data_IF_052117776821
#
_entry.id   IF_052117776821
#
_cell.length_a   1.000
_cell.length_b   1.000
_cell.length_c   1.000
_cell.angle_alpha   90.00
_cell.angle_beta   90.00
_cell.angle_gamma   90.00
#
_symmetry.space_group_name_H-M   'P 1'
#
loop_
_entity.id
_entity.type
_entity.pdbx_description
1 polymer ?
#
# COMPACT_ATOMS: atom_id res chain seq x y z
N UNK A 1 3.31 -38.77 -1.20
CA UNK A 1 2.74 -38.34 0.39
C UNK A 1 2.86 -37.00 0.56
N UNK A 2 4.21 -36.85 0.59
CA UNK A 2 4.76 -35.17 0.25
C UNK A 2 4.26 -34.27 0.37
N UNK A 3 3.25 -33.97 -0.53
CA UNK A 3 2.50 -32.48 -1.55
C UNK A 3 1.28 -32.99 -0.34
N UNK A 4 0.77 -33.59 0.86
CA UNK A 4 -0.47 -33.49 1.40
C UNK A 4 0.44 -33.08 2.77
N UNK A 5 1.23 -32.83 3.02
CA UNK A 5 1.94 -32.32 4.27
C UNK A 5 2.44 -30.86 4.70
N UNK A 6 2.40 -30.48 3.16
CA UNK A 6 2.57 -29.09 3.17
C UNK A 6 1.68 -28.59 2.26
N UNK A 7 0.62 -28.67 2.44
CA UNK A 7 -0.55 -28.05 2.21
C UNK A 7 -1.18 -27.33 3.07
N UNK A 8 -1.11 -27.75 4.33
CA UNK A 8 -1.22 -27.18 5.47
C UNK A 8 -0.46 -26.03 5.76
N UNK A 9 0.57 -25.83 5.78
CA UNK A 9 1.96 -25.00 5.77
C UNK A 9 1.74 -23.95 4.83
N UNK A 10 1.57 -24.56 4.07
CA UNK A 10 0.93 -23.06 3.04
C UNK A 10 -0.48 -22.30 3.18
N UNK A 11 -1.37 -23.28 3.72
CA UNK A 11 -2.52 -22.43 4.36
C UNK A 11 -2.60 -21.54 4.95
N UNK A 12 -1.35 -21.80 6.58
CA UNK A 12 -1.51 -21.04 7.28
C UNK A 12 -0.98 -20.19 7.06
N UNK A 13 0.30 -20.13 6.17
CA UNK A 13 0.95 -19.09 5.83
C UNK A 13 0.29 -17.84 5.19
N UNK A 14 -0.72 -18.39 3.73
CA UNK A 14 -1.35 -17.82 3.15
C UNK A 14 -2.12 -16.70 4.58
N UNK A 15 -3.20 -17.56 5.16
CA UNK A 15 -3.95 -16.76 5.86
C UNK A 15 -3.37 -15.57 7.10
N UNK A 16 -1.96 -15.75 7.82
CA UNK A 16 -0.97 -15.21 8.03
C UNK A 16 -0.77 -14.13 7.29
N UNK A 17 -0.59 -13.70 6.34
CA UNK A 17 -0.39 -12.87 4.95
C UNK A 17 -1.45 -12.02 4.75
N UNK A 18 -2.55 -12.74 4.95
CA UNK A 18 -3.75 -12.33 4.43
C UNK A 18 -4.38 -10.84 5.78
N UNK A 19 -4.34 -11.67 6.90
CA UNK A 19 -4.11 -11.41 8.27
C UNK A 19 -3.63 -10.01 8.31
N UNK A 20 -1.90 -9.87 7.70
CA UNK A 20 -1.33 -8.93 7.85
C UNK A 20 -1.52 -7.82 6.98
N UNK A 21 -2.05 -7.94 6.02
CA UNK A 21 -2.23 -7.03 4.78
C UNK A 21 -3.22 -6.25 5.39
N UNK A 22 -4.72 -6.79 5.81
CA UNK A 22 -5.76 -6.72 6.25
C UNK A 22 -5.91 -5.78 7.46
N UNK A 23 -4.76 -5.83 8.38
CA UNK A 23 -4.27 -5.78 9.78
C UNK A 23 -3.78 -4.23 9.23
N UNK A 24 -2.81 -4.19 8.46
CA UNK A 24 -2.02 -2.54 7.80
C UNK A 24 -2.87 -1.73 7.09
N UNK A 25 -3.98 -2.27 6.47
CA UNK A 25 -4.57 -1.35 6.07
C UNK A 25 -5.65 -0.89 6.93
N UNK A 26 -6.21 -1.38 7.98
CA UNK A 26 -6.93 -1.00 8.76
C UNK A 26 -6.30 0.33 9.76
N UNK A 27 -5.08 -0.24 9.84
CA UNK A 27 -3.70 0.96 10.96
C UNK A 27 -3.70 2.29 9.95
N UNK A 28 -3.56 2.02 8.65
CA UNK A 28 -3.33 3.19 7.49
C UNK A 28 -4.26 4.29 7.51
N UNK A 29 -5.51 3.35 7.31
CA UNK A 29 -7.26 4.54 7.56
C UNK A 29 -7.45 5.07 8.76
N UNK A 30 -7.07 4.66 9.48
CA UNK A 30 -7.11 5.42 11.08
C UNK A 30 -6.04 6.33 11.21
N UNK A 31 -4.93 5.80 10.89
CA UNK A 31 -4.09 6.84 10.97
C UNK A 31 -4.01 8.10 9.65
N UNK A 32 -4.96 7.75 8.26
CA UNK A 32 -4.96 9.09 7.01
C UNK A 32 -6.37 9.19 7.82
N UNK A 33 -7.35 8.95 8.93
CA UNK A 33 -8.38 9.90 9.41
C UNK A 33 -7.99 10.76 10.40
N UNK A 34 -6.96 10.40 11.21
CA UNK A 34 -6.14 11.51 11.68
C UNK A 34 -5.68 12.38 11.70
N UNK A 35 -4.70 11.92 10.23
CA UNK A 35 -3.86 13.00 9.80
C UNK A 35 -5.06 14.28 9.04
N UNK A 36 -6.23 13.65 8.76
CA UNK A 36 -6.56 14.63 7.83
C UNK A 36 -7.27 15.30 8.70
N UNK A 37 -8.04 15.10 10.18
CA UNK A 37 -8.74 15.98 11.17
C UNK A 37 -7.61 17.12 11.59
N UNK A 38 -5.84 16.94 11.74
CA UNK A 38 -5.51 17.48 12.17
C UNK A 38 -5.05 18.03 11.12
N UNK A 39 -5.02 18.02 9.82
CA UNK A 39 -4.74 19.68 8.97
C UNK A 39 -5.94 20.29 8.85
N UNK A 40 -7.22 19.74 9.15
CA UNK A 40 -8.52 20.10 9.21
C UNK A 40 -8.31 20.88 10.41
N UNK A 41 -8.22 21.07 11.49
CA UNK A 41 -7.70 21.56 12.66
C UNK A 41 -6.48 22.72 12.50
N UNK A 42 -5.62 22.76 12.05
CA UNK A 42 -4.72 23.88 11.25
C UNK A 42 -5.57 24.63 10.56
N UNK A 43 -5.83 24.41 9.45
CA UNK A 43 -6.52 25.27 8.14
C UNK A 43 -7.57 26.30 8.97
N UNK A 44 -8.33 25.43 10.04
CA UNK A 44 -9.19 26.18 10.56
C UNK A 44 -8.90 27.70 11.59
N UNK A 45 -7.78 26.94 12.28
CA UNK A 45 -6.88 27.88 13.62
C UNK A 45 -6.40 29.13 13.46
N UNK A 46 -5.59 28.45 11.59
CA UNK A 46 -4.95 29.70 10.97
C UNK A 46 -5.72 30.73 10.69
N UNK A 47 -7.35 29.81 9.79
CA UNK A 47 -8.07 30.79 9.61
C UNK A 47 -8.62 32.04 10.74
N UNK A 48 -9.05 31.10 11.86
CA UNK A 48 -9.46 31.92 12.70
C UNK A 48 -8.52 33.32 13.61
N UNK A 49 -6.75 32.47 13.54
CA UNK A 49 -5.88 33.34 13.71
C UNK A 49 -5.99 34.74 12.54
N UNK A 50 -6.19 34.50 11.89
CA UNK A 50 -5.99 35.35 10.58
C UNK A 50 -7.31 36.63 10.93
N UNK A 51 -8.44 35.99 11.14
CA UNK A 51 -9.93 36.66 11.30
C UNK A 51 -9.51 37.81 12.51
N UNK A 52 -9.00 37.00 13.61
CA UNK A 52 -8.97 38.00 15.01
C UNK A 52 -7.86 38.70 14.45
N UNK A 53 -6.86 38.41 14.57
CA UNK A 53 -5.92 39.78 14.40
C UNK A 53 -5.48 40.43 13.28
N UNK A 54 -6.19 40.23 12.10
CA UNK A 54 -6.07 41.01 10.94
C UNK A 54 -7.56 42.19 11.03
N UNK A 55 -8.53 41.61 11.56
CA UNK A 55 -9.73 42.61 11.60
C UNK A 55 -10.15 42.65 12.59
N UNK A 56 -10.60 41.99 13.98
CA UNK A 56 -10.70 42.10 15.01
C UNK A 56 -10.08 43.14 16.03
N UNK A 57 -9.17 42.95 15.90
CA UNK A 57 -8.35 43.63 16.40
C UNK A 57 -7.53 44.40 15.60
N UNK A 58 -8.68 45.67 14.73
CA UNK A 58 -8.39 46.31 13.69
C UNK A 58 -8.97 47.82 14.19
N UNK A 59 -8.10 48.13 14.67
CA UNK A 59 -8.85 49.95 15.24
C UNK A 59 -10.09 50.69 14.09
N UNK A 60 -10.02 50.73 12.75
CA UNK A 60 -10.99 50.76 11.99
C UNK A 60 -12.06 50.53 11.93
N UNK A 61 -11.84 49.05 11.68
CA UNK A 61 -13.08 48.33 11.97
C UNK A 61 -13.76 48.39 13.17
N UNK A 62 -12.54 48.10 14.48
CA UNK A 62 -13.71 48.71 15.98
C UNK A 62 -14.66 50.22 15.89
N UNK A 63 -13.51 50.95 15.32
CA UNK A 63 -14.75 52.24 15.13
C UNK A 63 -15.59 52.68 14.04
N UNK A 64 -15.70 51.38 12.82
CA UNK A 64 -16.55 51.38 12.07
C UNK A 64 -17.70 50.94 12.39
N UNK A 65 -17.39 49.52 13.55
CA UNK A 65 -18.39 48.90 14.21
C UNK A 65 -19.04 49.82 15.47
N UNK A 66 -17.94 50.73 16.06
CA UNK A 66 -19.02 51.72 17.29
C UNK A 66 -19.96 52.92 16.78
N UNK A 67 -19.57 53.17 15.52
CA UNK A 67 -20.67 53.96 14.67
C UNK A 67 -21.37 53.52 13.76
N UNK A 68 -21.42 52.16 13.43
CA UNK A 68 -22.68 51.62 12.73
C UNK A 68 -22.57 52.01 10.98
N UNK A 69 -21.51 51.94 10.74
CA UNK A 69 -20.97 52.54 9.34
C UNK A 69 -20.81 51.31 8.63
N UNK A 70 -21.86 51.05 7.85
CA UNK A 70 -22.70 49.60 7.54
C UNK A 70 -21.77 49.34 6.09
N UNK A 71 -21.26 50.23 5.41
CA UNK A 71 -20.39 50.63 4.17
C UNK A 71 -19.09 49.93 4.51
N UNK A 72 -18.55 50.36 5.85
CA UNK A 72 -17.50 49.88 5.85
C UNK A 72 -17.38 48.47 6.14
N UNK A 73 -18.01 48.23 7.36
CA UNK A 73 -18.00 47.03 8.13
C UNK A 73 -18.60 46.34 6.65
N UNK A 74 -19.32 45.94 5.77
CA UNK A 74 -19.51 45.16 4.77
C UNK A 74 -18.61 44.79 3.84
N UNK A 75 -17.47 46.05 3.19
CA UNK A 75 -16.53 46.18 2.50
C UNK A 75 -15.60 44.85 3.31
N UNK A 76 -15.35 45.42 4.31
CA UNK A 76 -13.99 44.31 5.30
C UNK A 76 -14.98 43.22 5.34
N UNK A 77 -15.91 43.09 5.51
CA UNK A 77 -17.00 41.49 5.70
C UNK A 77 -16.48 40.77 3.95
N UNK A 78 -16.46 41.38 3.62
CA UNK A 78 -16.44 40.97 2.02
C UNK A 78 -14.66 41.09 1.16
N UNK A 79 -14.20 41.33 2.24
CA UNK A 79 -12.53 41.51 1.82
C UNK A 79 -12.07 39.68 2.85
N UNK A 80 -12.82 39.71 4.18
CA UNK A 80 -12.59 38.82 4.76
C UNK A 80 -12.78 37.54 4.23
N UNK A 81 -14.39 37.62 3.12
CA UNK A 81 -14.25 36.18 2.74
C UNK A 81 -13.59 36.25 1.60
N UNK A 82 -13.16 37.36 0.70
CA UNK A 82 -12.37 36.91 -0.34
C UNK A 82 -10.90 36.24 0.04
N UNK A 83 -10.75 36.40 1.30
CA UNK A 83 -9.30 36.25 1.95
C UNK A 83 -9.15 34.46 2.14
N UNK A 84 -10.78 34.31 2.77
CA UNK A 84 -11.55 32.85 3.52
C UNK A 84 -12.32 32.38 2.76
N UNK A 85 -12.37 31.82 1.53
CA UNK A 85 -13.63 31.23 0.80
C UNK A 85 -14.68 30.49 1.45
N UNK A 86 -14.01 29.79 2.46
CA UNK A 86 -14.60 28.74 3.32
C UNK A 86 -15.43 29.79 4.46
N UNK A 87 -15.50 30.67 4.76
CA UNK A 87 -16.06 31.90 5.42
C UNK A 87 -17.74 31.42 5.17
N UNK A 88 -18.72 31.07 6.05
CA UNK A 88 -20.08 30.68 5.44
C UNK A 88 -20.68 31.98 5.77
N UNK A 89 -20.38 32.78 6.90
CA UNK A 89 -21.18 33.81 7.42
C UNK A 89 -20.59 34.83 8.48
N UNK A 90 -20.54 36.11 8.52
CA UNK A 90 -20.20 36.79 9.02
C UNK A 90 -20.89 37.74 9.56
N UNK A 91 -21.25 38.22 11.24
CA UNK A 91 -21.96 38.57 11.78
C UNK A 91 -21.23 39.54 13.12
N UNK A 92 -22.02 40.70 13.82
CA UNK A 92 -21.65 41.64 14.94
C UNK A 92 -23.54 41.08 15.55
N UNK A 93 -22.91 40.80 16.80
CA UNK A 93 -24.34 40.30 17.54
C UNK A 93 -24.04 41.16 18.74
N UNK A 94 -25.18 42.14 19.13
CA UNK A 94 -25.39 43.06 20.50
C UNK A 94 -25.52 42.19 21.51
N UNK A 95 -24.63 41.64 21.38
CA UNK A 95 -24.48 41.03 22.85
C UNK A 95 -22.65 40.72 23.51
N UNK A 96 -22.46 41.23 24.95
CA UNK A 96 -21.43 41.20 25.28
C UNK A 96 -20.79 39.78 25.38
N UNK A 97 -19.75 39.93 25.25
CA UNK A 97 -18.87 38.15 25.03
C UNK A 97 -19.18 37.43 26.40
N UNK A 98 -20.00 36.21 25.93
CA UNK A 98 -20.06 35.17 27.67
C UNK A 98 -18.86 34.45 27.73
N UNK A 99 -17.87 34.89 26.97
CA UNK A 99 -16.41 34.17 26.91
C UNK A 99 -14.63 34.61 28.12
N UNK A 100 -14.18 33.53 28.87
CA UNK A 100 -13.40 34.12 29.31
C UNK A 100 -11.99 33.95 28.83
N UNK A 101 -12.09 33.64 27.33
CA UNK A 101 -10.73 33.83 26.70
C UNK A 101 -10.38 35.11 26.26
N UNK A 102 -9.00 35.29 25.47
CA UNK A 102 -8.44 37.02 25.22
C UNK A 102 -9.29 37.50 24.53
N UNK A 103 -9.18 36.81 23.06
CA UNK A 103 -9.44 37.44 21.94
C UNK A 103 -10.91 36.32 20.89
N UNK A 104 -10.60 34.79 21.13
CA UNK A 104 -12.01 34.13 20.64
C UNK A 104 -12.25 33.01 21.44
N UNK A 105 -13.72 32.12 21.10
CA UNK A 105 -13.88 31.37 21.43
C UNK A 105 -13.95 30.50 20.41
N UNK A 106 -13.86 29.10 19.73
CA UNK A 106 -14.32 28.11 19.03
C UNK A 106 -15.44 27.05 19.69
N UNK A 107 -16.33 27.14 18.65
CA UNK A 107 -17.42 26.32 18.94
C UNK A 107 -18.24 25.73 18.00
N UNK A 108 -18.94 24.34 18.61
CA UNK A 108 -18.74 23.63 17.67
C UNK A 108 -20.58 22.97 18.20
N UNK A 109 -21.39 22.74 17.16
CA UNK A 109 -22.70 22.01 17.84
C UNK A 109 -22.74 20.22 16.91
N UNK A 110 -21.69 20.08 17.05
CA UNK A 110 -21.03 18.86 16.20
C UNK A 110 -21.04 18.31 14.94
N UNK A 111 -21.28 19.42 14.00
CA UNK A 111 -22.03 19.52 12.82
C UNK A 111 -21.35 20.74 12.16
N UNK A 112 -21.38 21.55 12.69
CA UNK A 112 -21.23 23.48 12.21
C UNK A 112 -20.31 23.37 13.06
N UNK A 113 -19.27 24.51 13.06
CA UNK A 113 -18.43 25.32 13.20
C UNK A 113 -18.11 26.81 13.45
N UNK A 114 -18.18 27.67 14.07
CA UNK A 114 -17.95 28.87 14.61
C UNK A 114 -17.34 29.36 15.88
N UNK A 115 -16.86 30.62 15.31
CA UNK A 115 -16.08 31.41 16.81
C UNK A 115 -16.59 32.36 17.02
N UNK A 116 -16.51 32.84 18.26
CA UNK A 116 -17.19 34.02 19.07
C UNK A 116 -15.77 35.33 18.96
N UNK A 117 -15.67 36.12 18.84
CA UNK A 117 -14.83 37.10 18.61
C UNK A 117 -15.16 38.45 19.52
N UNK A 118 -13.60 38.74 20.50
CA UNK A 118 -14.00 39.79 20.93
C UNK A 118 -13.73 41.30 19.97
N UNK A 119 -13.88 42.41 20.12
CA UNK A 119 -13.28 43.59 19.00
C UNK A 119 -12.15 44.32 20.32
N UNK A 120 -11.64 44.25 19.16
CA UNK A 120 -10.70 45.39 20.20
C UNK A 120 -9.87 46.18 19.25
N UNK A 121 -9.03 47.66 19.77
CA UNK A 121 -8.34 48.32 18.71
C UNK A 121 -6.94 47.53 18.34
N UNK A 122 -5.92 48.17 17.67
CA UNK A 122 -4.87 47.88 17.22
C UNK A 122 -3.96 47.17 18.27
N UNK A 123 -4.20 47.89 19.37
CA UNK A 123 -2.97 47.80 20.84
C UNK A 123 -3.20 46.64 21.75
N UNK A 124 -4.63 46.17 21.11
CA UNK A 124 -5.72 45.16 22.51
C UNK A 124 -5.91 45.63 23.37
N UNK A 125 -5.52 47.12 24.02
CA UNK A 125 -6.31 47.87 24.90
C UNK A 125 -8.02 48.06 25.43
N UNK A 126 -8.19 48.54 24.18
CA UNK A 126 -9.36 48.69 24.42
C UNK A 126 -10.83 47.86 23.59
N UNK A 127 -11.47 47.39 24.37
CA UNK A 127 -12.60 46.18 23.82
C UNK A 127 -13.59 46.63 23.73
N UNK A 128 -14.98 46.43 22.38
CA UNK A 128 -16.39 47.34 22.54
C UNK A 128 -17.21 45.88 23.43
N UNK A 129 -17.46 46.28 24.75
CA UNK A 129 -17.88 45.28 26.05
C UNK A 129 -19.34 44.76 25.45
N UNK A 130 -20.35 45.67 24.54
CA UNK A 130 -21.75 45.03 24.43
C UNK A 130 -22.30 44.77 22.97
N UNK A 131 -20.82 43.71 22.04
CA UNK A 131 -20.44 43.52 21.13
C UNK A 131 -19.78 42.06 20.93
N UNK A 132 -20.00 41.27 20.04
CA UNK A 132 -19.58 39.84 19.52
C UNK A 132 -19.21 39.71 18.01
N UNK A 133 -18.60 39.47 17.69
CA UNK A 133 -18.18 39.07 16.05
C UNK A 133 -18.49 37.85 16.19
N UNK A 134 -19.27 37.00 15.57
CA UNK A 134 -19.45 35.93 15.13
C UNK A 134 -19.33 35.74 13.68
N UNK A 135 -18.37 34.47 13.25
CA UNK A 135 -17.84 33.82 12.01
C UNK A 135 -17.97 32.22 11.93
N UNK A 136 -18.92 31.93 11.53
CA UNK A 136 -19.13 30.54 10.66
C UNK A 136 -18.17 29.79 9.11
N UNK A 137 -17.49 28.61 9.53
CA UNK A 137 -16.90 28.28 8.28
C UNK A 137 -18.10 27.17 8.10
N UNK A 138 -17.31 26.74 6.37
CA UNK A 138 -17.93 25.97 5.61
C UNK A 138 -17.31 24.69 5.77
N UNK A 139 -17.38 24.20 6.68
CA UNK A 139 -16.57 22.72 7.24
C UNK A 139 -16.95 21.70 6.17
N UNK A 140 -17.74 21.35 5.29
CA UNK A 140 -17.99 20.49 4.08
C UNK A 140 -16.72 21.08 2.72
N UNK A 141 -17.05 22.20 3.02
CA UNK A 141 -16.06 22.73 1.85
C UNK A 141 -14.32 22.58 2.39
N UNK A 142 -13.87 22.76 3.30
CA UNK A 142 -12.83 22.63 3.52
C UNK A 142 -12.52 21.13 3.79
N UNK A 143 -13.14 20.18 4.36
CA UNK A 143 -13.29 18.95 3.65
C UNK A 143 -12.42 18.47 2.96
N UNK A 144 -13.82 18.70 1.30
CA UNK A 144 -13.58 18.51 0.25
C UNK A 144 -12.04 19.07 -0.67
N UNK A 145 -11.46 20.25 0.30
CA UNK A 145 -10.32 20.90 -0.54
C UNK A 145 -8.99 20.02 -0.09
N UNK A 146 -9.32 19.11 0.87
CA UNK A 146 -8.34 18.46 1.15
C UNK A 146 -8.62 16.70 0.95
N UNK A 147 -9.69 17.28 0.26
CA UNK A 147 -9.83 15.37 -0.07
C UNK A 147 -10.24 14.22 1.32
N UNK A 148 -11.23 15.38 2.32
CA UNK A 148 -11.17 14.44 3.40
C UNK A 148 -12.07 13.14 2.90
N UNK A 149 -12.01 11.84 3.75
CA UNK A 149 -12.51 10.65 3.89
C UNK A 149 -13.49 10.26 4.84
N UNK A 150 -13.55 11.53 5.87
CA UNK A 150 -14.04 11.81 6.79
C UNK A 150 -15.49 12.55 6.82
N UNK A 151 -16.34 13.07 7.53
CA UNK A 151 -17.54 13.87 7.44
C UNK A 151 -17.66 14.39 8.74
N UNK A 152 -18.16 15.95 9.02
CA UNK A 152 -18.62 16.34 10.40
C UNK A 152 -20.12 15.74 10.03
N UNK A 153 -20.88 14.96 11.25
CA UNK A 153 -21.82 14.76 11.72
C UNK A 153 -22.48 14.28 12.88
N UNK A 154 -23.59 15.02 13.48
CA UNK A 154 -23.93 14.47 14.99
C UNK A 154 -24.36 13.18 14.84
N UNK A 155 -23.46 12.13 15.95
CA UNK A 155 -24.21 11.19 16.49
C UNK A 155 -22.65 10.67 15.92
N UNK A 156 -21.35 10.94 15.80
CA UNK A 156 -20.18 10.98 15.25
C UNK A 156 -19.46 10.52 16.27
N UNK A 157 -18.19 10.41 15.95
CA UNK A 157 -17.04 10.13 17.26
C UNK A 157 -16.42 11.67 17.03
N UNK A 158 -16.60 11.90 18.56
CA UNK A 158 -16.16 13.42 18.82
C UNK A 158 -14.79 13.25 19.21
N UNK A 159 -14.50 14.71 18.33
CA UNK A 159 -12.90 15.43 18.17
C UNK A 159 -12.59 16.42 18.87
N UNK A 160 -11.66 17.27 18.43
CA UNK A 160 -11.55 18.89 18.87
C UNK A 160 -13.20 19.65 18.93
N UNK A 161 -12.89 20.80 19.68
CA UNK A 161 -13.91 21.66 19.72
C UNK A 161 -15.69 21.31 19.52
N UNK A 162 -15.55 20.00 20.07
CA UNK A 162 -16.88 19.35 19.99
C UNK A 162 -17.53 18.91 18.92
N UNK A 163 -16.62 18.81 17.85
CA UNK A 163 -17.03 18.25 16.23
C UNK A 163 -17.30 16.82 16.36
N UNK A 164 -18.07 16.30 15.37
CA UNK A 164 -18.36 14.67 15.68
C UNK A 164 -18.54 14.42 14.29
N UNK A 165 -17.36 13.19 13.80
CA UNK A 165 -17.11 12.84 12.81
C UNK A 165 -17.55 11.41 12.31
N UNK A 166 -17.56 11.17 11.54
CA UNK A 166 -17.90 9.53 10.59
C UNK A 166 -16.98 9.66 9.78
N UNK A 167 -16.38 8.31 8.90
CA UNK A 167 -16.20 8.02 7.96
C UNK A 167 -16.59 7.89 6.45
N UNK A 168 -16.36 8.92 5.56
CA UNK A 168 -17.42 8.55 5.04
C UNK A 168 -17.64 7.00 3.98
N UNK A 169 -16.10 6.32 3.99
CA UNK A 169 -16.48 5.11 3.45
C UNK A 169 -16.85 3.85 4.62
N UNK A 170 -17.38 4.20 5.73
CA UNK A 170 -17.71 3.47 6.95
C UNK A 170 -17.25 1.36 6.76
N UNK A 171 -18.06 0.79 6.59
CA UNK A 171 -18.18 -0.45 6.74
C UNK A 171 -17.43 -0.73 5.25
N UNK A 172 -17.35 0.06 3.98
CA UNK A 172 -17.08 -0.67 2.51
C UNK A 172 -15.77 -0.47 2.78
N UNK A 173 -14.87 -0.13 3.45
CA UNK A 173 -13.54 -0.45 3.94
C UNK A 173 -13.45 -1.68 3.79
N UNK A 174 -13.89 -2.42 5.15
CA UNK A 174 -13.66 -3.64 5.23
C UNK A 174 -13.77 -4.75 3.70
N UNK A 175 -15.06 -4.03 3.48
CA UNK A 175 -15.15 -5.05 2.08
C UNK A 175 -13.99 -4.72 1.18
N UNK A 176 -13.83 -3.69 0.79
CA UNK A 176 -12.91 -3.36 0.19
C UNK A 176 -11.07 -4.13 0.72
N UNK A 177 -11.10 -4.09 1.79
CA UNK A 177 -9.86 -4.52 1.83
C UNK A 177 -9.41 -5.77 2.14
N UNK A 178 -11.16 -6.50 2.52
CA UNK A 178 -10.85 -8.31 2.42
C UNK A 178 -11.20 -8.54 0.56
N UNK A 179 -11.88 -8.05 0.03
CA UNK A 179 -12.17 -8.28 -1.65
C UNK A 179 -10.32 -8.41 -2.32
N UNK A 180 -9.80 -7.20 -2.13
CA UNK A 180 -8.49 -6.60 -2.28
C UNK A 180 -7.19 -7.98 -1.55
N UNK A 181 -7.44 -8.04 -0.66
CA UNK A 181 -6.80 -9.30 0.40
C UNK A 181 -7.06 -10.41 -0.27
N UNK A 182 -8.15 -10.94 -0.67
CA UNK A 182 -8.57 -12.28 -1.62
C UNK A 182 -8.01 -12.09 -2.55
N UNK A 183 -8.02 -10.91 -3.21
CA UNK A 183 -7.93 -11.04 -4.72
C UNK A 183 -5.87 -11.41 -4.65
N UNK A 184 -5.39 -11.02 -3.55
CA UNK A 184 -3.89 -11.52 -3.76
C UNK A 184 -3.60 -12.70 -3.32
N UNK A 185 -5.01 -13.33 -2.46
CA UNK A 185 -4.78 -14.64 -2.25
C UNK A 185 -4.76 -15.37 -3.77
N UNK A 186 -5.69 -15.52 -4.50
CA UNK A 186 -5.70 -15.81 -5.24
C UNK A 186 -4.44 -15.93 -6.42
N UNK A 187 -4.24 -14.67 -6.38
CA UNK A 187 -2.65 -14.90 -7.35
C UNK A 187 -1.51 -15.72 -6.67
N UNK A 188 -1.49 -15.78 -5.28
CA UNK A 188 -0.81 -16.87 -4.79
C UNK A 188 -1.14 -17.98 -4.76
N UNK A 189 -2.52 -18.58 -4.98
CA UNK A 189 -2.93 -19.80 -5.35
C UNK A 189 -2.41 -20.46 -7.10
N UNK A 190 -2.70 -19.20 -7.62
CA UNK A 190 -2.79 -19.54 -8.91
C UNK A 190 -0.78 -19.53 -9.17
N UNK A 191 0.32 -18.90 -8.64
CA UNK A 191 1.31 -19.38 -8.61
C UNK A 191 1.97 -20.34 -8.18
N UNK A 192 1.11 -20.99 -6.82
CA UNK A 192 1.11 -22.33 -6.44
C UNK A 192 0.80 -23.36 -7.49
N UNK A 193 -0.02 -23.45 -7.78
CA UNK A 193 -0.68 -24.40 -8.76
C UNK A 193 0.32 -24.63 -10.17
N UNK A 194 0.79 -23.29 -10.87
CA UNK A 194 1.93 -23.35 -11.51
C UNK A 194 3.19 -24.08 -11.15
N UNK A 195 3.51 -23.58 -10.25
CA UNK A 195 4.75 -23.96 -9.75
C UNK A 195 4.93 -25.98 -9.23
N UNK A 196 3.29 -26.10 -8.62
CA UNK A 196 3.63 -27.53 -8.41
C UNK A 196 3.21 -28.24 -9.55
N UNK A 197 2.67 -27.62 -10.72
CA UNK A 197 3.09 -28.28 -12.08
C UNK A 197 4.58 -28.13 -12.67
N UNK A 198 5.14 -27.20 -12.61
CA UNK A 198 6.53 -27.68 -13.01
C UNK A 198 7.17 -28.35 -12.42
N UNK A 199 7.11 -28.33 -11.26
CA UNK A 199 7.98 -29.43 -10.21
C UNK A 199 7.72 -31.05 -10.60
N UNK A 200 6.23 -31.26 -11.10
CA UNK A 200 5.75 -32.74 -11.53
C UNK A 200 6.15 -32.59 -13.06
N UNK A 201 6.09 -32.06 -13.90
CA UNK A 201 6.87 -31.71 -14.99
C UNK A 201 8.21 -32.11 -15.51
N UNK A 202 9.12 -31.52 -14.45
CA UNK A 202 9.94 -31.70 -14.45
C UNK A 202 11.02 -33.63 -13.96
N UNK A 203 9.92 -33.75 -13.00
CA UNK A 203 10.19 -35.14 -12.26
C UNK A 203 9.86 -36.32 -13.67
N UNK A 204 8.10 -35.92 -14.30
CA UNK A 204 7.90 -37.13 -15.39
C UNK A 204 8.96 -37.06 -16.14
N UNK A 205 9.63 -36.20 -16.59
CA UNK A 205 10.82 -35.89 -17.59
C UNK A 205 11.83 -36.66 -17.39
N UNK A 206 12.47 -36.75 -16.20
CA UNK A 206 13.32 -36.88 -15.65
C UNK A 206 13.22 -38.96 -15.55
N UNK A 207 11.89 -39.31 -14.76
CA UNK A 207 11.88 -40.39 -14.58
C UNK A 207 11.71 -41.23 -16.19
N UNK A 208 11.01 -40.69 -16.97
CA UNK A 208 10.46 -40.89 -18.85
C UNK A 208 11.95 -41.27 -19.09
N UNK A 209 12.34 -40.08 -19.30
CA UNK A 209 14.02 -40.21 -19.41
C UNK A 209 14.50 -41.80 -19.03
N UNK A 210 14.66 -42.02 -17.84
CA UNK A 210 15.42 -43.29 -17.04
C UNK A 210 14.85 -44.57 -17.91
N UNK A 211 13.47 -44.56 -17.91
CA UNK A 211 12.86 -45.54 -18.70
C UNK A 211 13.08 -45.88 -20.16
N UNK A 212 13.05 -45.04 -20.94
CA UNK A 212 13.90 -45.07 -21.85
C UNK A 212 15.24 -45.34 -22.16
N UNK A 213 15.92 -44.99 -21.10
CA UNK A 213 17.51 -45.37 -21.63
C UNK A 213 17.34 -46.80 -21.09
N UNK A 214 16.94 -47.18 -19.53
CA UNK A 214 16.50 -48.65 -19.75
C UNK A 214 15.97 -49.94 -20.83
N UNK A 215 14.72 -48.83 -21.94
CA UNK A 215 14.42 -49.97 -22.59
C UNK A 215 15.53 -49.98 -23.70
N UNK A 216 16.32 -48.87 -24.19
CA UNK A 216 17.13 -48.85 -25.21
C UNK A 216 18.38 -49.69 -24.49
N UNK A 217 18.56 -49.85 -23.75
CA UNK A 217 19.87 -50.61 -22.56
C UNK A 217 19.50 -52.07 -22.85
N UNK A 218 17.86 -52.25 -22.64
CA UNK A 218 17.56 -53.56 -23.36
C UNK A 218 17.19 -53.96 -24.70
N UNK A 219 17.81 -53.22 -25.52
CA UNK A 219 17.84 -53.44 -26.68
C UNK A 219 19.01 -54.12 -27.47
N UNK A 220 19.81 -53.51 -26.87
CA UNK A 220 21.44 -53.61 -27.57
C UNK A 220 21.90 -54.71 -26.40
N UNK A 221 21.56 -55.91 -26.42
CA UNK A 221 22.02 -56.92 -25.83
C UNK A 221 23.65 -57.03 -25.52
N UNK A 222 24.36 -56.39 -26.78
CA UNK A 222 25.92 -56.96 -26.87
C UNK A 222 26.67 -55.60 -25.86
N UNK A 223 26.22 -54.58 -25.95
CA UNK A 223 26.74 -53.19 -24.77
C UNK A 223 26.12 -52.72 -24.25
N UNK A 224 24.98 -53.03 -23.25
CA UNK A 224 24.67 -52.96 -21.88
C UNK A 224 24.49 -52.80 -20.89
N UNK A 225 25.91 -53.48 -20.89
CA UNK A 225 26.62 -53.10 -19.38
C UNK A 225 28.04 -52.60 -19.47
N UNK A 226 28.28 -52.12 -20.70
CA UNK A 226 29.93 -51.78 -20.83
C UNK A 226 29.91 -50.84 -20.29
N UNK A 227 29.11 -49.81 -20.46
CA UNK A 227 29.27 -47.87 -20.12
C UNK A 227 28.62 -48.14 -18.42
N UNK A 228 28.32 -48.88 -18.11
CA UNK A 228 27.89 -49.16 -16.12
C UNK A 228 29.00 -49.78 -15.86
N UNK A 229 29.48 -50.79 -16.28
CA UNK A 229 31.14 -51.44 -15.61
C UNK A 229 31.80 -50.03 -15.76
N UNK A 230 31.93 -49.70 -16.57
CA UNK A 230 33.55 -48.71 -17.12
C UNK A 230 32.93 -47.44 -15.78
N UNK A 231 31.61 -46.87 -15.65
CA UNK A 231 31.55 -45.81 -14.68
C UNK A 231 31.69 -46.53 -13.18
N UNK A 232 31.42 -47.67 -13.05
CA UNK A 232 30.99 -48.14 -11.83
C UNK A 232 32.82 -48.32 -11.23
N UNK A 233 33.75 -48.62 -12.70
CA UNK A 233 35.22 -48.74 -11.84
C UNK A 233 35.82 -47.63 -11.93
N UNK A 234 35.46 -46.70 -12.63
CA UNK A 234 36.03 -45.22 -12.70
C UNK A 234 35.84 -44.59 -11.30
N UNK A 235 34.81 -45.12 -10.71
CA UNK A 235 33.97 -44.09 -9.54
C UNK A 235 34.56 -44.64 -8.51
N UNK A 236 35.38 -46.14 -8.46
CA UNK A 236 35.69 -46.82 -7.33
C UNK A 236 37.48 -46.39 -7.30
N UNK A 237 37.65 -46.17 -8.46
CA UNK A 237 39.21 -45.59 -8.29
C UNK A 237 38.88 -44.39 -7.88
N UNK A 238 38.39 -43.38 -8.64
CA UNK A 238 38.18 -42.11 -7.88
C UNK A 238 38.20 -41.90 -6.44
N UNK A 239 37.31 -43.12 -5.97
CA UNK A 239 37.35 -42.98 -4.07
C UNK A 239 38.46 -43.45 -3.90
N UNK A 240 39.28 -44.62 -4.36
CA UNK A 240 40.18 -44.91 -3.49
C UNK A 240 41.89 -43.58 -3.77
N UNK A 241 41.51 -42.47 -5.17
CA UNK A 241 42.25 -41.59 -5.29
C UNK A 241 41.96 -40.32 -4.46
N UNK A 242 40.87 -40.71 -3.62
CA UNK A 242 40.44 -39.20 -2.34
C UNK A 242 39.56 -38.22 -3.53
N UNK A 243 39.18 -38.69 -4.12
CA UNK A 243 38.10 -37.47 -4.80
C UNK A 243 36.88 -37.10 -4.30
N UNK A 244 36.09 -35.82 -4.50
CA UNK A 244 35.39 -35.24 -3.62
C UNK A 244 33.87 -36.10 -4.39
N UNK A 245 32.48 -35.71 -3.71
CA UNK A 245 31.38 -36.44 -4.00
C UNK A 245 30.69 -35.90 -5.08
N UNK A 246 31.55 -34.36 -5.38
CA UNK A 246 31.09 -33.68 -6.45
C UNK A 246 31.72 -34.42 -7.88
N UNK A 247 32.87 -34.77 -7.59
CA UNK A 247 33.97 -35.10 -8.73
C UNK A 247 33.69 -36.38 -9.08
N UNK A 248 33.19 -37.26 -8.10
CA UNK A 248 32.80 -38.83 -8.20
C UNK A 248 31.51 -38.74 -9.09
N UNK A 249 30.50 -38.09 -8.88
CA UNK A 249 29.23 -37.87 -9.18
C UNK A 249 29.69 -37.28 -10.98
N UNK A 250 30.45 -36.76 -11.16
CA UNK A 250 30.78 -36.21 -12.71
C UNK A 250 31.40 -37.05 -13.45
N UNK A 251 32.18 -37.93 -12.29
CA UNK A 251 33.26 -39.24 -13.38
C UNK A 251 32.22 -39.72 -13.64
N UNK A 252 31.28 -40.55 -12.78
CA UNK A 252 30.16 -41.27 -12.92
C UNK A 252 29.29 -41.24 -14.57
N UNK A 253 29.02 -40.14 -14.28
CA UNK A 253 28.39 -39.65 -15.53
C UNK A 253 29.06 -39.43 -16.63
N UNK A 254 30.62 -39.04 -16.70
CA UNK A 254 31.11 -39.21 -18.11
C UNK A 254 31.62 -40.43 -18.25
N UNK A 255 31.54 -41.41 -17.36
CA UNK A 255 32.02 -43.23 -17.72
C UNK A 255 30.58 -43.60 -18.57
N UNK A 256 29.78 -43.34 -17.99
CA UNK A 256 28.59 -43.77 -18.48
C UNK A 256 28.77 -43.59 -19.79
N UNK A 257 28.73 -41.97 -20.14
CA UNK A 257 28.47 -41.18 -21.56
C UNK A 257 29.89 -41.26 -23.00
N UNK A 258 31.29 -42.21 -22.37
CA UNK A 258 32.10 -41.97 -23.19
C UNK A 258 32.10 -42.26 -24.58
N UNK A 259 31.75 -43.66 -24.55
CA UNK A 259 31.10 -44.38 -25.74
C UNK A 259 30.51 -44.11 -26.43
N UNK A 260 30.40 -42.65 -26.61
CA UNK A 260 29.89 -42.03 -28.00
C UNK A 260 30.34 -41.53 -28.40
N UNK A 261 31.11 -42.57 -29.55
CA UNK A 261 31.42 -41.78 -30.95
C UNK A 261 30.22 -42.00 -31.89
N UNK A 262 29.93 -40.68 -32.67
CA UNK A 262 29.24 -41.27 -34.16
C UNK A 262 29.94 -41.95 -34.97
N UNK A 263 29.42 -43.02 -35.22
CA UNK A 263 30.49 -43.76 -36.18
C UNK A 263 30.39 -42.97 -37.97
N UNK A 264 31.69 -42.52 -38.02
CA UNK A 264 31.90 -42.22 -39.30
C UNK A 264 32.73 -42.98 -39.49
N UNK A 265 31.84 -43.96 -40.14
CA UNK A 265 32.48 -44.86 -41.52
C UNK A 265 33.59 -44.67 -42.39
N UNK A 266 34.79 -44.55 -42.37
CA UNK A 266 35.70 -44.31 -43.63
C UNK A 266 35.25 -44.82 -44.45
N UNK A 267 35.05 -44.80 -46.20
CA UNK A 267 34.87 -45.03 -47.00
C UNK A 267 36.30 -45.49 -47.90
N UNK A 268 36.95 -46.81 -48.02
CA UNK A 268 37.85 -46.77 -48.39
C UNK A 268 38.30 -46.61 -49.92
N UNK A 269 38.83 -45.90 -50.54
CA UNK A 269 38.99 -45.66 -51.84
C UNK A 269 39.41 -46.93 -52.38
N UNK A 270 38.87 -47.44 -53.68
CA UNK A 270 39.19 -48.77 -54.17
C UNK A 270 39.57 -48.07 -55.97
N UNK A 271 41.11 -48.47 -55.60
CA UNK A 271 41.56 -48.06 -56.89
C UNK A 271 41.85 -50.11 -57.40
N UNK A 272 42.32 -50.11 -58.70
CA UNK A 272 42.44 -51.05 -59.93
C UNK A 272 42.56 -52.83 -59.76
N UNK A 273 41.37 -53.12 -60.77
CA UNK A 273 42.10 -53.70 -61.75
C UNK A 273 40.91 -54.70 -62.67
N UNK A 274 40.39 -54.55 -63.58
CA UNK A 274 40.28 -55.56 -64.79
C UNK A 274 41.02 -54.95 -66.31
N UNK A 275 41.46 -55.59 -66.53
CA UNK A 275 42.44 -55.67 -68.21
C UNK A 275 41.43 -56.77 -68.83
N UNK A 276 40.69 -56.29 -69.61
CA UNK A 276 40.45 -57.60 -71.03
C UNK A 276 39.59 -56.61 -72.17
N UNK A 277 40.69 -56.37 -73.42
CA UNK A 277 40.45 -56.10 -74.73
C UNK A 277 39.68 -54.32 -75.14
#
# INVERSE_FOLDING_TARGET
MYLKRYKWIFLVVAMLIFFGVAFVQIHYQKKLERYQLEVFKIIVQRSVDLVSSGYFQWTELKEAIEKNDEEFIEEAFEEIKSLDPYIKEIKILNQPPDFEEEYYRVESDGERLWALFKIYDSMGEEMIADRTAYVEWNVAGILNSIGASVEFRKGGKKTFWGLEYRSKFGNKWFAVSFWSSLGGFSIILIIHSIFVRSILKFHYETEGLERMIKIIDKKDHYTALHSEYTSRIAVLLGKKLGLNKKELKELGIAGRLHDRTPTTQAIPLQGDSKWLL
#
